data_IF_726973371287
#
_entry.id   IF_726973371287
#
_cell.length_a   1.000
_cell.length_b   1.000
_cell.length_c   1.000
_cell.angle_alpha   90.00
_cell.angle_beta   90.00
_cell.angle_gamma   90.00
#
_symmetry.space_group_name_H-M   'P 1'
#
loop_
_entity.id
_entity.type
_entity.pdbx_description
1 polymer ?
#
# COMPACT_ATOMS: atom_id res chain seq x y z
N UNK A 1 19.15 2.30 -2.95
CA UNK A 1 19.20 3.35 -2.33
C UNK A 1 20.22 2.92 -0.77
N UNK A 2 20.57 3.65 -0.20
CA UNK A 2 21.34 3.46 1.29
C UNK A 2 21.25 5.07 1.62
N UNK A 3 21.67 4.87 2.92
CA UNK A 3 21.97 6.09 4.29
C UNK A 3 20.88 6.64 4.73
N UNK A 4 19.54 5.38 4.24
CA UNK A 4 18.43 5.71 5.46
C UNK A 4 18.04 5.64 6.99
N UNK A 5 16.95 5.64 7.60
CA UNK A 5 16.46 4.91 8.97
C UNK A 5 15.55 3.78 8.59
N UNK A 6 15.13 3.42 9.35
CA UNK A 6 14.42 2.60 9.94
C UNK A 6 13.18 3.11 10.94
N UNK A 7 12.40 3.04 10.88
CA UNK A 7 11.56 3.11 12.29
C UNK A 7 9.81 2.13 12.05
N UNK A 8 9.70 2.02 13.57
CA UNK A 8 8.28 1.44 13.51
C UNK A 8 7.23 2.00 12.42
N UNK A 9 6.34 1.23 11.65
CA UNK A 9 5.38 1.52 10.84
C UNK A 9 3.79 1.47 12.00
N UNK A 10 4.17 2.68 12.91
CA UNK A 10 2.92 3.29 14.13
C UNK A 10 2.43 4.28 13.14
N UNK A 11 0.88 4.56 13.97
CA UNK A 11 -0.02 5.74 13.63
C UNK A 11 -1.70 5.19 12.92
N UNK A 12 -2.50 6.47 12.49
CA UNK A 12 -3.12 6.11 12.04
C UNK A 12 -3.41 5.79 10.54
N UNK A 13 -1.96 6.02 9.50
CA UNK A 13 -1.80 5.57 8.17
C UNK A 13 -0.65 4.96 8.22
N UNK A 14 -1.07 3.47 7.58
CA UNK A 14 -0.43 2.60 7.30
C UNK A 14 -0.68 1.97 5.80
N UNK A 15 0.39 2.23 5.03
CA UNK A 15 -0.50 2.34 3.78
C UNK A 15 0.21 0.83 3.17
N UNK A 16 1.19 -0.15 3.98
CA UNK A 16 1.44 -1.51 4.02
C UNK A 16 1.24 -2.32 5.27
N UNK A 17 1.30 -3.69 5.60
CA UNK A 17 1.70 -4.21 6.72
C UNK A 17 2.77 -4.51 6.98
N UNK A 18 3.68 -3.84 6.96
CA UNK A 18 5.11 -4.24 6.76
C UNK A 18 4.92 -3.37 8.53
N UNK A 19 6.15 -4.11 9.26
CA UNK A 19 5.97 -3.75 10.86
C UNK A 19 7.09 -2.15 10.18
N UNK A 20 8.08 -1.61 9.52
CA UNK A 20 8.75 -0.53 9.46
C UNK A 20 8.41 0.21 8.60
N UNK A 21 8.84 1.56 8.25
CA UNK A 21 9.07 2.35 7.38
C UNK A 21 10.31 2.57 7.42
N UNK A 22 10.41 3.28 6.13
CA UNK A 22 12.01 3.70 5.49
C UNK A 22 11.71 5.69 6.09
N UNK A 23 12.79 6.23 6.11
CA UNK A 23 12.41 7.44 6.71
C UNK A 23 13.84 8.33 5.99
N UNK A 24 13.70 8.93 5.11
CA UNK A 24 15.30 9.94 4.55
C UNK A 24 15.71 10.82 5.02
N UNK A 25 17.25 10.67 5.38
CA UNK A 25 17.74 11.87 5.77
C UNK A 25 18.22 12.58 4.82
N UNK A 26 18.99 13.67 5.09
CA UNK A 26 19.66 14.39 3.84
C UNK A 26 20.75 13.84 3.25
N UNK A 27 21.49 12.84 4.14
CA UNK A 27 22.53 11.71 3.88
C UNK A 27 21.82 10.62 2.33
N UNK A 28 20.51 10.31 2.62
CA UNK A 28 19.85 9.75 1.95
C UNK A 28 20.47 9.38 0.11
N UNK A 29 20.90 8.15 -0.22
CA UNK A 29 21.43 8.34 -1.39
C UNK A 29 20.08 7.43 -2.12
N UNK A 30 19.57 8.11 -3.75
CA UNK A 30 18.94 7.19 -4.29
C UNK A 30 19.49 7.42 -5.82
N UNK A 31 19.74 6.19 -6.54
CA UNK A 31 20.73 5.96 -7.83
C UNK A 31 19.56 5.57 -8.50
N UNK A 32 19.06 5.46 -9.80
CA UNK A 32 18.13 5.11 -10.69
C UNK A 32 18.88 3.68 -11.22
N UNK A 33 17.97 2.65 -11.50
CA UNK A 33 18.78 1.13 -11.92
C UNK A 33 17.26 1.22 -13.30
N UNK A 34 17.83 0.44 -14.19
CA UNK A 34 16.92 -0.15 -15.21
C UNK A 34 15.45 -0.90 -14.76
N UNK A 35 14.73 -0.07 -15.90
CA UNK A 35 13.42 -0.70 -15.34
C UNK A 35 12.80 -2.07 -15.07
N UNK A 36 13.40 -2.77 -15.42
CA UNK A 36 13.08 -4.38 -15.38
C UNK A 36 13.97 -4.68 -14.49
N UNK A 37 14.08 -4.44 -13.33
CA UNK A 37 14.84 -4.90 -12.13
C UNK A 37 13.70 -4.59 -11.03
N UNK A 38 12.69 -4.21 -10.86
CA UNK A 38 12.07 -4.20 -9.87
C UNK A 38 10.23 -4.14 -10.63
N UNK A 39 9.67 -4.79 -9.56
CA UNK A 39 8.52 -5.07 -10.06
C UNK A 39 7.26 -3.51 -10.14
N UNK A 40 6.68 -3.43 -11.97
CA UNK A 40 6.02 -1.91 -11.79
C UNK A 40 5.22 -1.73 -10.55
N UNK A 41 4.62 -3.05 -10.04
CA UNK A 41 2.73 -3.27 -9.19
C UNK A 41 3.15 -4.03 -8.62
N UNK A 42 2.85 -3.66 -7.17
CA UNK A 42 2.82 -4.48 -6.08
C UNK A 42 1.49 -4.69 -5.46
N UNK A 43 0.22 -5.68 -5.73
CA UNK A 43 -1.16 -5.96 -5.18
C UNK A 43 -0.70 -6.87 -3.96
N UNK A 44 -1.72 -6.85 -3.30
CA UNK A 44 -1.81 -8.22 -2.49
C UNK A 44 -3.48 -7.60 -2.47
N UNK A 45 -4.37 -8.68 -3.19
CA UNK A 45 -5.26 -8.81 -4.07
C UNK A 45 -5.88 -9.38 -2.42
N UNK A 46 -7.26 -8.23 -2.11
CA UNK A 46 -7.98 -8.88 -0.91
C UNK A 46 -9.48 -9.22 -1.74
N UNK A 47 -10.05 -10.83 -1.14
CA UNK A 47 -11.02 -11.20 -1.85
C UNK A 47 -12.74 -10.40 -1.21
N UNK A 48 -13.14 -10.29 -2.00
CA UNK A 48 -14.90 -9.45 -1.74
C UNK A 48 -15.32 -10.00 -0.59
N UNK A 49 -15.39 -11.32 -0.68
CA UNK A 49 -16.02 -12.49 0.40
C UNK A 49 -15.53 -12.03 1.85
N UNK A 50 -14.07 -11.72 1.77
CA UNK A 50 -13.55 -11.29 2.87
C UNK A 50 -14.02 -10.02 3.22
N UNK A 51 -13.75 -9.17 2.62
CA UNK A 51 -14.69 -7.82 2.98
C UNK A 51 -16.00 -7.89 3.38
N UNK A 52 -16.49 -8.17 3.26
CA UNK A 52 -18.53 -8.73 2.99
C UNK A 52 -18.29 -9.22 4.51
N UNK A 53 -17.40 -10.59 5.30
CA UNK A 53 -17.25 -11.03 6.56
C UNK A 53 -16.75 -10.29 7.32
N UNK A 54 -16.17 -8.97 7.32
CA UNK A 54 -15.11 -8.08 7.99
C UNK A 54 -16.17 -7.55 9.62
N UNK A 55 -16.35 -8.25 10.48
CA UNK A 55 -16.57 -7.58 11.38
C UNK A 55 -15.86 -7.08 12.58
N UNK A 56 -14.45 -6.76 12.47
CA UNK A 56 -13.94 -5.97 13.25
C UNK A 56 -13.16 -4.48 12.76
N UNK A 57 -12.70 -3.10 12.94
CA UNK A 57 -11.75 -2.36 12.15
C UNK A 57 -10.37 -3.31 11.63
N UNK A 58 -10.36 -3.11 10.68
CA UNK A 58 -8.76 -3.30 9.70
C UNK A 58 -8.35 -2.15 9.47
N UNK A 59 -7.08 -1.79 10.16
CA UNK A 59 -6.02 -0.98 10.70
C UNK A 59 -5.21 -0.69 8.92
N UNK A 60 -5.71 -1.23 7.89
CA UNK A 60 -4.67 -1.46 6.74
C UNK A 60 -5.85 -1.10 5.48
N UNK A 61 -5.31 -0.31 4.81
CA UNK A 61 -5.70 -0.68 3.13
C UNK A 61 -5.53 -1.98 2.50
N UNK A 62 -6.29 -2.43 1.37
CA UNK A 62 -7.02 -3.46 0.98
C UNK A 62 -6.95 -3.06 -0.58
N UNK A 63 -6.65 -3.85 -1.20
CA UNK A 63 -6.47 -4.03 -2.66
C UNK A 63 -7.43 -4.93 -3.04
N UNK A 64 -8.39 -4.50 -4.15
CA UNK A 64 -9.51 -5.03 -5.04
C UNK A 64 -9.85 -5.04 -6.15
N UNK A 65 -9.96 -6.46 -6.48
CA UNK A 65 -10.54 -6.89 -7.80
C UNK A 65 -11.97 -7.21 -8.24
N UNK A 66 -12.77 -6.66 -9.12
CA UNK A 66 -13.75 -7.05 -9.69
C UNK A 66 -14.23 -6.73 -11.08
N UNK A 67 -15.15 -7.04 -11.52
CA UNK A 67 -16.03 -6.67 -12.30
C UNK A 67 -16.43 -5.42 -12.62
N UNK A 68 -16.59 -3.97 -12.91
CA UNK A 68 -16.94 -3.19 -13.09
C UNK A 68 -18.88 -3.53 -13.61
N UNK A 69 -19.93 -3.46 -13.13
CA UNK A 69 -21.11 -4.00 -13.43
C UNK A 69 -21.95 -2.50 -13.94
N UNK A 70 -22.10 -1.81 -13.36
CA UNK A 70 -22.38 -0.51 -12.84
C UNK A 70 -21.56 0.70 -12.33
N UNK A 71 -22.09 1.76 -13.01
CA UNK A 71 -21.84 3.33 -12.04
C UNK A 71 -22.81 3.97 -11.85
N UNK A 72 -22.96 4.39 -10.77
CA UNK A 72 -24.14 5.47 -10.16
C UNK A 72 -23.96 7.26 -10.79
N UNK A 73 -24.93 7.55 -10.91
CA UNK A 73 -24.84 9.02 -11.48
C UNK A 73 -23.99 10.01 -9.91
N UNK A 74 -23.53 11.07 -10.42
CA UNK A 74 -22.73 11.74 -9.22
C UNK A 74 -23.88 12.78 -8.91
N UNK A 75 -24.68 12.63 -8.02
CA UNK A 75 -25.56 13.61 -7.19
C UNK A 75 -24.62 14.78 -6.66
N UNK A 76 -24.69 16.08 -6.88
CA UNK A 76 -23.89 16.84 -6.46
C UNK A 76 -24.70 17.49 -5.21
#
# INVERSE_FOLDING_TARGET
MAFFTVVSNHGSYRATSHEFKLVFLHRTTVVAVDEDVIPKTCFNMFYFSKLLNMTQDYNFLVDVIGLLTSVGDVTP
#
